data_IF_187175524934
#
_entry.id   IF_187175524934
#
_cell.length_a   1.000
_cell.length_b   1.000
_cell.length_c   1.000
_cell.angle_alpha   90.00
_cell.angle_beta   90.00
_cell.angle_gamma   90.00
#
_symmetry.space_group_name_H-M   'P 1'
#
loop_
_entity.id
_entity.type
_entity.pdbx_description
1 polymer ?
#
# COMPACT_ATOMS: atom_id res chain seq x y z
N UNK A 1 39.97 5.81 -21.39
CA UNK A 1 40.04 6.03 -20.33
C UNK A 1 39.54 7.56 -19.41
N UNK A 2 40.10 8.72 -19.51
CA UNK A 2 39.32 10.15 -19.68
C UNK A 2 38.12 10.48 -19.14
N UNK A 3 37.24 9.62 -20.37
CA UNK A 3 35.31 9.64 -20.11
C UNK A 3 35.09 8.77 -19.23
N UNK A 4 35.85 7.22 -19.10
CA UNK A 4 35.37 6.47 -17.74
C UNK A 4 35.60 7.54 -16.14
N UNK A 5 36.70 8.08 -16.20
CA UNK A 5 36.99 8.75 -14.77
C UNK A 5 36.05 9.63 -14.82
N UNK A 6 35.52 10.33 -15.88
CA UNK A 6 34.31 11.97 -15.77
C UNK A 6 33.04 11.19 -15.62
N UNK A 7 33.10 9.95 -16.12
CA UNK A 7 31.65 9.33 -15.68
C UNK A 7 31.68 9.00 -14.53
N UNK A 8 32.61 7.99 -14.10
CA UNK A 8 32.67 7.54 -12.42
C UNK A 8 32.52 8.94 -11.44
N UNK A 9 33.19 9.90 -11.92
CA UNK A 9 33.21 11.46 -11.31
C UNK A 9 32.36 11.85 -10.83
N UNK A 10 31.24 11.45 -11.96
CA UNK A 10 29.89 11.93 -11.85
C UNK A 10 28.70 10.82 -11.42
N UNK A 11 28.86 9.90 -11.18
CA UNK A 11 28.06 8.97 -10.67
C UNK A 11 28.40 8.97 -9.07
N UNK A 12 29.97 9.10 -8.54
CA UNK A 12 30.03 9.42 -7.42
C UNK A 12 29.58 10.95 -6.55
N UNK A 13 29.55 11.78 -7.42
CA UNK A 13 29.16 12.91 -6.94
C UNK A 13 27.51 13.03 -6.86
N UNK A 14 26.95 12.19 -7.83
CA UNK A 14 25.67 12.23 -7.80
C UNK A 14 24.96 11.55 -6.13
N UNK A 15 25.46 10.16 -6.41
CA UNK A 15 25.31 8.92 -5.46
C UNK A 15 26.13 9.95 -3.65
N UNK A 16 26.36 11.00 -3.63
CA UNK A 16 27.53 11.48 -3.05
C UNK A 16 26.35 12.78 -2.35
N UNK A 17 25.73 13.49 -3.24
CA UNK A 17 24.13 14.59 -2.93
C UNK A 17 23.34 13.62 -2.64
N UNK A 18 22.45 12.12 -3.17
CA UNK A 18 21.52 11.32 -2.85
C UNK A 18 21.54 11.13 -1.45
N UNK A 19 22.96 10.72 -0.90
CA UNK A 19 23.07 10.05 0.23
C UNK A 19 23.56 11.45 1.44
N UNK A 20 23.87 12.33 1.03
CA UNK A 20 23.89 13.69 2.01
C UNK A 20 22.29 14.17 2.25
N UNK A 21 21.57 14.32 1.07
CA UNK A 21 19.86 14.74 1.22
C UNK A 21 19.17 13.55 1.94
N UNK A 22 19.72 12.08 1.57
CA UNK A 22 19.18 11.25 2.76
C UNK A 22 19.42 11.37 4.32
N UNK A 23 20.77 11.79 4.15
CA UNK A 23 21.23 12.15 5.84
C UNK A 23 20.83 13.42 6.35
N UNK A 24 20.07 14.31 5.68
CA UNK A 24 19.32 14.96 6.26
C UNK A 24 17.78 15.30 6.00
N UNK A 25 17.27 14.59 5.51
CA UNK A 25 15.89 13.38 5.96
C UNK A 25 15.83 12.39 7.02
N UNK A 26 16.90 11.83 7.23
CA UNK A 26 17.22 10.71 8.62
C UNK A 26 17.41 11.81 9.66
N UNK A 27 18.34 12.74 9.71
CA UNK A 27 18.11 13.47 10.71
C UNK A 27 16.69 14.34 11.38
N UNK A 28 16.51 15.22 9.64
CA UNK A 28 15.59 15.89 10.26
C UNK A 28 13.82 14.83 10.95
N UNK A 29 14.17 13.63 10.42
CA UNK A 29 12.80 12.40 11.12
C UNK A 29 13.51 12.33 12.37
N UNK A 30 14.75 11.60 12.81
CA UNK A 30 15.27 11.69 14.27
C UNK A 30 15.20 12.96 15.06
N UNK A 31 14.91 13.57 14.19
CA UNK A 31 14.34 14.93 15.42
C UNK A 31 12.79 15.14 15.77
N UNK A 32 12.34 14.35 15.17
CA UNK A 32 10.51 14.61 15.15
C UNK A 32 10.12 13.35 16.22
N UNK A 33 10.91 12.31 16.23
CA UNK A 33 10.54 11.30 17.39
C UNK A 33 11.52 11.38 18.50
N UNK A 34 10.31 11.93 19.74
CA UNK A 34 10.77 12.04 20.75
C UNK A 34 10.55 10.86 21.95
N UNK A 35 9.97 10.13 21.65
CA UNK A 35 9.66 8.71 22.45
C UNK A 35 8.42 8.13 21.68
N UNK A 36 8.25 6.85 21.85
CA UNK A 36 7.24 5.59 21.21
C UNK A 36 5.89 6.12 20.84
N UNK A 37 5.44 7.02 21.46
CA UNK A 37 4.34 7.50 21.10
C UNK A 37 4.34 8.75 19.51
N UNK A 38 5.84 8.96 19.87
CA UNK A 38 5.87 9.89 18.39
C UNK A 38 5.72 9.05 17.39
N UNK A 39 6.75 7.73 17.43
CA UNK A 39 6.56 6.73 16.44
C UNK A 39 5.22 6.27 16.13
N UNK A 40 4.43 6.01 17.22
CA UNK A 40 3.24 5.35 17.17
C UNK A 40 2.03 6.31 16.03
N UNK A 41 1.80 7.59 16.30
CA UNK A 41 1.51 8.73 16.01
C UNK A 41 1.53 9.15 14.43
N UNK A 42 3.18 9.15 14.19
CA UNK A 42 3.98 9.21 12.47
C UNK A 42 3.09 8.57 11.92
N UNK A 43 3.93 6.76 12.12
CA UNK A 43 2.99 5.65 11.40
C UNK A 43 1.70 5.73 11.03
N UNK A 44 1.17 6.10 12.52
CA UNK A 44 -0.45 6.00 11.80
C UNK A 44 -0.72 7.01 11.18
N UNK A 45 -0.37 8.13 10.93
CA UNK A 45 -0.27 9.03 9.76
C UNK A 45 0.05 8.84 8.66
N UNK A 46 0.80 8.51 8.70
CA UNK A 46 1.59 7.87 7.36
C UNK A 46 0.59 6.72 6.68
N UNK A 47 0.33 5.48 7.23
CA UNK A 47 -0.44 4.65 6.86
C UNK A 47 -2.47 5.26 6.01
N UNK A 48 -2.34 6.06 7.37
CA UNK A 48 -3.38 6.83 6.81
C UNK A 48 -3.72 7.70 5.70
N UNK A 49 -2.99 8.10 4.92
CA UNK A 49 -2.25 9.05 3.57
C UNK A 49 -1.15 8.10 2.69
N UNK A 50 -0.82 6.65 2.95
CA UNK A 50 -1.13 5.59 1.93
C UNK A 50 -2.64 5.02 1.82
N UNK A 51 -3.06 4.79 2.49
CA UNK A 51 -4.42 4.31 2.08
C UNK A 51 -4.81 4.95 1.33
N UNK A 52 -5.51 6.14 1.51
CA UNK A 52 -6.02 7.06 1.19
C UNK A 52 -5.33 7.08 -0.34
N UNK A 53 -4.46 7.40 -0.33
CA UNK A 53 -3.89 7.46 -1.79
C UNK A 53 -4.15 5.85 -2.63
N UNK A 54 -3.93 5.40 -2.37
CA UNK A 54 -3.63 3.59 -2.85
C UNK A 54 -5.27 3.33 -3.47
N UNK A 55 -6.11 3.68 -2.74
CA UNK A 55 -7.47 3.71 -2.90
C UNK A 55 -8.03 4.62 -3.60
N UNK A 56 -7.33 6.00 -3.82
CA UNK A 56 -8.09 6.46 -4.92
C UNK A 56 -6.99 6.20 -6.29
N UNK A 57 -5.83 5.97 -6.34
CA UNK A 57 -4.96 5.03 -7.68
C UNK A 57 -5.83 4.20 -8.30
N UNK A 58 -6.72 3.18 -7.17
CA UNK A 58 -7.29 1.73 -7.65
C UNK A 58 -8.51 1.80 -8.31
N UNK A 59 -8.92 3.36 -7.73
CA UNK A 59 -10.45 3.24 -8.08
C UNK A 59 -10.29 4.38 -9.61
N UNK A 60 -9.01 5.12 -9.61
CA UNK A 60 -8.97 5.92 -10.79
C UNK A 60 -8.86 4.83 -11.91
N UNK A 61 -7.93 3.55 -11.70
CA UNK A 61 -7.57 2.92 -12.39
C UNK A 61 -8.55 1.96 -13.13
N UNK A 62 -9.37 1.54 -12.48
CA UNK A 62 -10.59 1.12 -13.50
C UNK A 62 -11.00 2.03 -14.02
N UNK A 63 -11.50 3.08 -13.46
CA UNK A 63 -11.77 4.06 -14.52
C UNK A 63 -11.32 4.40 -15.86
N UNK A 64 -9.59 4.35 -15.50
CA UNK A 64 -8.95 4.63 -17.02
C UNK A 64 -8.81 3.52 -17.50
N UNK A 65 -9.09 2.25 -17.40
CA UNK A 65 -9.30 1.60 -17.98
C UNK A 65 -10.66 1.65 -19.22
N UNK A 66 -12.17 2.04 -18.33
CA UNK A 66 -13.32 1.97 -19.07
C UNK A 66 -13.07 2.83 -20.08
N UNK A 67 -12.50 4.17 -19.81
CA UNK A 67 -12.36 5.59 -20.53
C UNK A 67 -10.95 5.56 -21.12
N UNK A 68 -10.65 4.09 -21.32
CA UNK A 68 -9.11 3.76 -22.54
C UNK A 68 -8.10 5.45 -22.38
N UNK A 69 -8.63 5.67 -21.22
CA UNK A 69 -7.78 6.93 -21.18
C UNK A 69 -5.67 6.69 -20.36
N UNK A 70 -5.46 6.91 -21.67
CA UNK A 70 -4.10 6.53 -21.86
C UNK A 70 -3.00 7.68 -20.79
N UNK A 71 -3.55 9.00 -20.83
CA UNK A 71 -3.06 10.37 -19.84
C UNK A 71 -3.63 9.36 -18.61
N UNK A 72 -4.63 9.46 -18.31
CA UNK A 72 -4.65 8.91 -16.91
C UNK A 72 -3.93 7.85 -16.22
N UNK A 73 -3.94 6.75 -17.20
CA UNK A 73 -3.38 5.35 -16.75
C UNK A 73 -1.36 5.58 -16.66
N UNK A 74 -1.21 6.84 -17.21
CA UNK A 74 0.17 6.75 -17.21
C UNK A 74 0.26 7.44 -16.06
N UNK A 75 -0.52 8.35 -15.60
CA UNK A 75 -0.07 9.51 -14.21
C UNK A 75 -0.79 8.65 -13.53
N UNK A 76 -1.42 7.25 -13.09
CA UNK A 76 -1.96 6.68 -12.50
C UNK A 76 -0.56 5.67 -11.84
N UNK A 77 -0.28 5.25 -12.97
CA UNK A 77 1.25 4.53 -13.28
C UNK A 77 2.27 5.14 -12.46
N UNK A 78 2.12 6.31 -12.84
CA UNK A 78 3.84 7.18 -12.17
C UNK A 78 3.46 7.21 -10.44
N UNK A 79 2.39 7.40 -10.27
CA UNK A 79 1.91 7.29 -9.14
C UNK A 79 1.50 6.41 -7.91
N UNK A 80 1.32 4.84 -8.48
CA UNK A 80 2.04 3.91 -7.68
C UNK A 80 3.33 3.52 -7.87
N UNK A 81 4.33 3.99 -8.92
CA UNK A 81 5.82 3.62 -9.12
C UNK A 81 6.12 4.77 -8.01
N UNK A 82 5.67 5.50 -7.39
CA UNK A 82 6.15 6.87 -6.83
C UNK A 82 6.17 5.83 -5.44
N UNK A 83 4.66 5.47 -5.10
CA UNK A 83 4.42 4.77 -3.37
C UNK A 83 5.22 3.86 -3.28
N UNK A 84 5.39 2.82 -4.44
CA UNK A 84 6.38 1.81 -4.16
C UNK A 84 7.52 2.09 -3.68
N UNK A 85 8.28 3.00 -4.41
CA UNK A 85 9.66 3.40 -4.31
C UNK A 85 9.98 3.94 -2.94
N UNK A 86 8.92 4.88 -2.30
CA UNK A 86 8.91 5.43 -1.44
C UNK A 86 9.14 3.99 0.05
N UNK A 87 8.23 3.66 -0.04
CA UNK A 87 8.21 2.22 1.04
C UNK A 87 9.49 1.35 0.69
N UNK A 88 9.64 0.92 -0.60
CA UNK A 88 10.84 0.06 -1.00
C UNK A 88 12.18 0.93 -0.24
N UNK A 89 12.46 2.02 -0.36
CA UNK A 89 13.34 3.04 0.28
C UNK A 89 13.22 2.98 2.10
N UNK A 90 12.04 3.52 2.62
CA UNK A 90 11.74 2.94 3.81
C UNK A 90 11.92 2.02 4.06
N UNK A 91 11.50 0.41 3.69
CA UNK A 91 12.22 -0.71 4.22
C UNK A 91 13.55 -0.82 4.12
N UNK A 92 14.05 -0.23 3.51
CA UNK A 92 15.70 -0.41 3.06
C UNK A 92 16.66 0.23 3.95
N UNK A 93 16.38 1.11 3.91
CA UNK A 93 16.63 2.46 4.80
C UNK A 93 16.80 2.79 5.80
N UNK A 94 15.51 3.20 6.63
CA UNK A 94 14.90 3.76 7.47
C UNK A 94 14.24 3.12 8.56
N UNK A 95 13.91 1.91 8.06
CA UNK A 95 13.73 0.60 9.37
C UNK A 95 14.76 0.88 10.78
N UNK A 96 15.41 0.33 10.23
CA UNK A 96 16.95 0.07 11.29
C UNK A 96 16.98 1.44 12.13
N UNK A 97 17.27 2.99 11.38
CA UNK A 97 17.40 3.75 12.17
C UNK A 97 16.19 4.42 12.64
N UNK A 98 14.85 3.92 12.93
CA UNK A 98 13.86 4.18 13.31
C UNK A 98 13.83 3.58 14.30
N UNK A 99 13.86 1.95 14.55
CA UNK A 99 13.87 1.09 15.61
C UNK A 99 14.78 1.59 16.67
N UNK A 100 15.94 1.93 16.30
CA UNK A 100 17.46 2.30 16.83
C UNK A 100 17.04 3.52 17.94
N UNK A 101 16.07 4.47 17.26
CA UNK A 101 15.41 5.76 17.74
C UNK A 101 14.66 5.82 19.07
N UNK A 102 13.82 4.48 19.20
CA UNK A 102 13.27 3.99 20.44
C UNK A 102 13.98 3.92 21.73
N UNK A 103 13.22 4.79 22.47
CA UNK A 103 14.33 4.97 23.98
C UNK A 103 13.98 4.14 24.79
N UNK A 104 12.54 3.84 24.82
CA UNK A 104 11.93 2.35 25.52
C UNK A 104 12.27 1.43 24.66
N UNK A 105 13.14 0.20 25.38
CA UNK A 105 13.38 -0.79 24.46
C UNK A 105 11.77 -1.24 24.52
N UNK A 106 10.92 -1.25 23.78
CA UNK A 106 9.24 -1.91 23.06
C UNK A 106 9.30 -2.72 22.36
N UNK A 107 9.98 -3.47 22.21
CA UNK A 107 10.21 -4.93 21.28
C UNK A 107 8.72 -5.16 20.50
N UNK A 108 7.92 -5.15 21.11
CA UNK A 108 6.58 -5.16 20.59
C UNK A 108 5.85 -3.94 19.70
N UNK A 109 6.43 -2.27 19.92
CA UNK A 109 6.30 -1.70 18.86
C UNK A 109 7.03 -1.45 17.67
N UNK A 110 8.71 -2.04 18.41
CA UNK A 110 9.69 -2.10 17.01
C UNK A 110 9.21 -2.85 15.65
N UNK A 111 8.83 -4.58 16.41
CA UNK A 111 7.83 -5.45 15.83
C UNK A 111 6.88 -5.00 15.11
N UNK A 112 5.66 -4.38 15.75
CA UNK A 112 4.97 -4.02 14.71
C UNK A 112 4.93 -3.00 14.13
N UNK A 113 6.18 -1.70 13.93
CA UNK A 113 6.74 -0.71 13.03
C UNK A 113 7.22 -1.49 12.02
N UNK A 114 8.45 -2.78 11.83
CA UNK A 114 8.50 -3.40 10.89
C UNK A 114 7.52 -4.01 10.15
N UNK A 115 6.80 -4.71 10.89
CA UNK A 115 5.54 -5.10 9.97
C UNK A 115 4.49 -4.12 9.19
N UNK A 116 4.25 -3.31 9.88
CA UNK A 116 3.72 -2.18 9.03
C UNK A 116 4.51 -1.77 8.13
N UNK A 117 5.61 -1.47 8.03
CA UNK A 117 6.78 -0.91 6.73
C UNK A 117 6.42 -2.03 5.38
N UNK A 118 6.52 -3.10 6.23
CA UNK A 118 6.54 -4.22 5.26
C UNK A 118 5.45 -4.45 4.66
N UNK A 119 4.34 -4.75 5.24
CA UNK A 119 2.98 -5.09 4.79
C UNK A 119 2.64 -3.90 3.73
N UNK A 120 2.48 -2.80 3.92
CA UNK A 120 2.76 -1.60 2.90
C UNK A 120 3.55 -1.87 1.93
N UNK A 121 4.38 -2.09 1.86
CA UNK A 121 5.50 -2.25 0.84
C UNK A 121 4.68 -3.55 -0.16
N UNK A 122 4.38 -4.07 0.61
CA UNK A 122 3.55 -5.73 -0.31
C UNK A 122 2.06 -4.96 -1.24
N UNK A 123 1.67 -4.00 -0.17
CA UNK A 123 0.26 -3.86 -1.27
C UNK A 123 0.73 -2.34 -1.85
N UNK A 124 1.47 -1.40 -1.63
CA UNK A 124 2.10 -0.28 -3.54
C UNK A 124 2.89 -1.61 -3.65
N UNK A 125 3.23 -2.70 -4.26
CA UNK A 125 4.16 -3.68 -4.93
C UNK A 125 2.85 -4.22 -5.79
N UNK A 126 1.15 -4.75 -5.03
CA UNK A 126 0.81 -5.51 -6.03
C UNK A 126 0.00 -4.26 -6.90
N UNK A 127 -0.31 -2.69 -6.11
CA UNK A 127 -0.76 -1.52 -6.61
C UNK A 127 -0.21 -1.59 -8.11
N UNK A 128 1.07 -1.27 -7.95
CA UNK A 128 2.07 -1.00 -9.43
C UNK A 128 1.87 -1.77 -9.92
N UNK A 129 1.98 -3.60 -10.13
CA UNK A 129 1.59 -3.95 -11.18
C UNK A 129 0.21 -4.21 -11.65
N UNK A 130 -0.61 -3.48 -10.96
CA UNK A 130 -1.73 -2.90 -11.55
C UNK A 130 -2.02 -2.16 -12.04
N UNK A 131 -1.49 -0.99 -11.69
CA UNK A 131 -0.68 0.35 -12.86
C UNK A 131 -0.37 0.16 -13.90
N UNK A 132 0.86 -0.05 -13.99
CA UNK A 132 1.87 -0.76 -14.75
C UNK A 132 0.53 -1.93 -16.16
N UNK A 133 0.53 -2.81 -15.87
CA UNK A 133 0.09 -3.82 -16.59
C UNK A 133 -1.36 -2.86 -17.46
N UNK A 134 -2.09 -1.61 -16.49
CA UNK A 134 -3.21 -1.35 -17.08
C UNK A 134 -2.83 -0.25 -18.09
N UNK A 135 -1.81 0.17 -17.63
CA UNK A 135 -1.27 1.63 -19.04
C UNK A 135 -0.83 0.99 -19.99
N UNK A 136 -0.14 -0.46 -19.59
CA UNK A 136 1.36 -1.08 -20.74
C UNK A 136 -0.11 -1.77 -21.77
N UNK A 137 -1.16 -2.25 -21.46
CA UNK A 137 -2.56 -2.34 -22.34
C UNK A 137 -2.71 -1.60 -22.50
N UNK A 138 -3.17 -0.52 -22.15
CA UNK A 138 -3.92 0.31 -23.31
C UNK A 138 -2.99 1.49 -23.97
N UNK A 139 -1.88 2.00 -24.25
CA UNK A 139 -0.26 1.54 -24.70
C UNK A 139 -0.53 0.86 -25.75
N UNK A 140 -0.41 -0.33 -26.08
CA UNK A 140 -0.62 -1.08 -26.99
C UNK A 140 -1.39 -1.28 -28.02
N UNK A 141 -2.65 -0.45 -27.33
CA UNK A 141 -3.65 -0.26 -28.83
C UNK A 141 -5.28 -0.98 -28.27
N UNK A 142 -4.71 -2.33 -26.77
CA UNK A 142 -5.98 -3.01 -26.86
C UNK A 142 -7.40 -2.19 -26.34
N UNK A 143 -8.81 -3.00 -26.73
CA UNK A 143 -9.98 -2.46 -26.20
C UNK A 143 -9.65 -2.51 -24.51
N UNK A 144 -10.04 -1.49 -23.80
CA UNK A 144 -10.85 -1.69 -22.27
C UNK A 144 -12.16 -1.95 -22.05
N UNK A 145 -12.04 -2.45 -20.80
CA UNK A 145 -13.21 -3.13 -20.27
C UNK A 145 -14.45 -2.90 -20.51
N UNK A 146 -15.00 -4.01 -20.99
CA UNK A 146 -16.44 -3.75 -21.11
C UNK A 146 -18.01 -3.81 -19.94
N UNK A 147 -18.78 -3.08 -20.21
CA UNK A 147 -19.39 -2.60 -18.98
C UNK A 147 -19.42 -3.44 -17.72
N UNK A 148 -20.02 -5.06 -18.07
CA UNK A 148 -20.01 -6.11 -17.37
C UNK A 148 -18.74 -6.44 -16.58
N UNK A 149 -17.44 -5.96 -17.11
CA UNK A 149 -16.23 -6.48 -16.70
C UNK A 149 -15.91 -4.60 -15.92
N UNK A 150 -16.66 -3.57 -15.96
CA UNK A 150 -16.10 -2.41 -15.47
C UNK A 150 -16.71 -2.83 -14.12
N UNK A 151 -18.46 -3.00 -14.33
CA UNK A 151 -19.29 -3.02 -12.86
C UNK A 151 -18.58 -4.39 -12.07
N UNK A 152 -18.04 -5.14 -13.06
CA UNK A 152 -17.59 -6.25 -11.72
C UNK A 152 -16.41 -5.59 -10.80
N UNK A 153 -15.63 -4.77 -11.94
CA UNK A 153 -13.97 -4.60 -10.79
C UNK A 153 -14.60 -2.87 -10.13
N UNK A 154 -15.85 -2.19 -10.35
CA UNK A 154 -16.15 -1.33 -9.53
C UNK A 154 -16.77 -1.84 -8.13
N UNK A 155 -17.73 -2.56 -7.88
CA UNK A 155 -18.16 -3.66 -7.06
C UNK A 155 -17.14 -3.96 -6.27
N UNK A 156 -15.86 -4.43 -6.89
CA UNK A 156 -14.88 -5.54 -6.16
C UNK A 156 -14.32 -4.19 -5.10
N UNK A 157 -13.84 -2.39 -6.35
CA UNK A 157 -13.23 -1.43 -5.39
C UNK A 157 -13.95 -0.84 -4.56
N UNK A 158 -15.33 -0.61 -4.94
CA UNK A 158 -15.96 -0.45 -3.55
C UNK A 158 -15.88 -1.25 -1.93
N UNK A 159 -16.24 -2.43 -1.89
CA UNK A 159 -15.81 -3.39 -1.27
C UNK A 159 -14.02 -3.06 -0.09
N UNK A 160 -13.36 -3.25 -1.40
CA UNK A 160 -12.35 -2.61 -0.59
C UNK A 160 -12.17 -1.55 -0.11
N UNK A 161 -12.88 -0.31 -0.95
CA UNK A 161 -12.76 1.02 0.26
C UNK A 161 -13.57 0.80 1.15
N UNK A 162 -14.30 -0.06 1.47
CA UNK A 162 -15.17 -0.27 2.77
C UNK A 162 -14.03 -1.22 3.62
N UNK A 163 -13.40 -1.83 3.28
CA UNK A 163 -12.93 -2.72 4.72
C UNK A 163 -12.21 -1.73 4.95
N UNK A 164 -11.16 -0.77 4.51
CA UNK A 164 -10.20 0.65 5.12
C UNK A 164 -10.80 1.79 5.37
N UNK A 165 -12.08 1.89 5.26
CA UNK A 165 -12.95 2.66 5.84
C UNK A 165 -13.34 2.53 7.17
N UNK A 166 -13.61 0.94 6.90
CA UNK A 166 -14.44 0.65 8.46
C UNK A 166 -13.02 0.26 9.77
N UNK A 167 -11.56 0.19 9.09
CA UNK A 167 -10.70 0.16 10.24
C UNK A 167 -10.34 1.43 10.53
N UNK A 168 -10.75 2.57 9.39
CA UNK A 168 -10.85 4.39 9.83
C UNK A 168 -11.06 4.88 10.71
N UNK A 169 -12.76 4.41 11.11
CA UNK A 169 -13.62 4.60 11.61
C UNK A 169 -12.97 3.84 13.49
N UNK A 170 -12.41 2.45 13.26
CA UNK A 170 -12.22 2.03 14.83
C UNK A 170 -11.30 2.48 15.06
N UNK A 171 -10.03 2.90 14.01
CA UNK A 171 -8.86 3.92 14.57
C UNK A 171 -9.36 5.36 15.21
N UNK A 172 -10.24 6.23 14.63
CA UNK A 172 -10.65 7.36 15.21
C UNK A 172 -11.76 6.87 16.27
N UNK A 173 -12.29 6.12 16.60
CA UNK A 173 -13.00 5.88 17.93
C UNK A 173 -12.37 5.68 18.84
N UNK A 174 -11.13 4.20 18.61
CA UNK A 174 -9.99 3.81 19.65
C UNK A 174 -10.84 2.65 20.11
N UNK A 175 -12.00 1.92 19.14
CA UNK A 175 -12.27 1.03 19.66
C UNK A 175 -12.00 -0.13 18.38
N UNK A 176 -11.46 -1.13 18.72
CA UNK A 176 -11.23 -2.24 17.97
C UNK A 176 -11.67 -3.85 18.35
N UNK A 177 -13.13 -3.60 18.98
CA UNK A 177 -13.88 -4.65 19.16
C UNK A 177 -14.43 -5.41 17.86
N UNK A 178 -14.80 -4.74 17.49
CA UNK A 178 -15.57 -5.20 15.88
C UNK A 178 -14.48 -5.82 14.91
N UNK A 179 -12.98 -6.18 15.41
CA UNK A 179 -12.18 -6.17 14.07
C UNK A 179 -12.22 -7.34 13.46
N UNK A 180 -12.96 -7.84 13.82
CA UNK A 180 -13.30 -9.30 13.13
C UNK A 180 -14.14 -9.30 12.07
N UNK A 181 -14.91 -8.29 12.08
CA UNK A 181 -15.77 -7.68 10.91
C UNK A 181 -14.66 -7.26 9.85
N UNK A 182 -13.79 -6.90 9.91
CA UNK A 182 -12.52 -6.65 9.00
C UNK A 182 -12.46 -8.03 8.14
N UNK A 183 -12.08 -8.59 8.98
CA UNK A 183 -11.55 -10.27 8.72
C UNK A 183 -12.45 -10.85 7.55
N UNK A 184 -14.13 -10.54 7.87
CA UNK A 184 -15.12 -11.03 7.27
C UNK A 184 -14.66 -10.63 5.78
N UNK A 185 -15.13 -8.61 5.85
CA UNK A 185 -14.91 -8.11 4.62
C UNK A 185 -13.94 -8.81 3.73
N UNK A 186 -12.54 -9.42 4.29
CA UNK A 186 -11.61 -9.36 3.48
C UNK A 186 -11.90 -11.06 2.74
N UNK A 187 -12.71 -11.82 3.38
CA UNK A 187 -12.96 -12.90 3.25
C UNK A 187 -13.97 -13.29 2.41
N UNK A 188 -14.93 -12.31 2.37
CA UNK A 188 -15.97 -11.48 1.16
C UNK A 188 -15.23 -11.33 -0.34
N UNK A 189 -14.45 -11.01 -0.14
CA UNK A 189 -13.73 -10.09 -1.18
C UNK A 189 -12.73 -11.05 -1.86
N UNK A 190 -12.31 -11.86 -0.79
CA UNK A 190 -11.47 -12.87 -1.48
C UNK A 190 -12.58 -14.50 -2.62
N UNK A 191 -13.42 -14.39 -1.49
CA UNK A 191 -14.46 -15.00 -2.41
C UNK A 191 -15.58 -14.60 -3.49
N UNK A 192 -15.73 -13.04 -3.78
CA UNK A 192 -16.26 -12.31 -4.79
C UNK A 192 -14.85 -12.81 -6.02
N UNK A 193 -13.42 -12.52 -5.30
CA UNK A 193 -12.34 -12.49 -6.72
C UNK A 193 -12.43 -13.87 -7.57
N UNK A 194 -13.02 -15.08 -6.90
CA UNK A 194 -13.30 -16.21 -7.26
C UNK A 194 -14.43 -16.47 -7.97
N UNK A 195 -15.24 -15.86 -7.48
CA UNK A 195 -16.44 -16.10 -8.35
C UNK A 195 -16.19 -15.03 -10.02
N UNK A 196 -15.51 -13.82 -9.80
CA UNK A 196 -15.25 -12.69 -10.71
C UNK A 196 -14.55 -13.70 -11.85
N UNK A 197 -13.46 -14.55 -11.35
CA UNK A 197 -12.27 -15.74 -12.09
C UNK A 197 -12.76 -16.37 -12.80
N UNK A 198 -13.93 -17.10 -12.04
CA UNK A 198 -14.99 -18.03 -12.74
C UNK A 198 -15.93 -17.57 -14.29
N UNK A 199 -16.19 -16.69 -13.49
CA UNK A 199 -17.21 -15.30 -14.71
C UNK A 199 -16.72 -14.69 -15.66
N UNK A 200 -14.75 -14.60 -15.58
CA UNK A 200 -14.38 -14.25 -16.86
C UNK A 200 -13.90 -15.90 -17.61
N UNK A 201 -14.14 -16.71 -16.93
CA UNK A 201 -13.57 -17.78 -17.83
C UNK A 201 -14.88 -18.31 -18.24
N UNK A 202 -15.40 -18.19 -18.15
CA UNK A 202 -17.11 -18.33 -18.91
C UNK A 202 -16.67 -17.31 -20.10
N UNK A 203 -17.04 -15.90 -20.18
CA UNK A 203 -16.82 -14.93 -21.15
C UNK A 203 -15.63 -15.35 -22.00
N UNK A 204 -14.54 -16.05 -21.86
CA UNK A 204 -13.57 -16.34 -22.65
C UNK A 204 -13.89 -18.32 -22.99
N UNK A 205 -14.57 -18.86 -22.91
CA UNK A 205 -15.19 -19.93 -23.46
C UNK A 205 -16.08 -19.20 -24.41
N UNK A 206 -17.20 -18.54 -24.46
CA UNK A 206 -18.19 -18.12 -24.76
C UNK A 206 -17.74 -17.39 -26.37
N UNK A 207 -16.30 -16.64 -25.72
CA UNK A 207 -15.17 -16.08 -26.85
C UNK A 207 -15.84 -14.58 -26.87
N UNK A 208 -16.43 -14.06 -25.81
CA UNK A 208 -17.07 -13.14 -25.31
C UNK A 208 -16.00 -11.65 -25.01
N UNK A 209 -15.04 -12.50 -24.84
CA UNK A 209 -13.61 -11.44 -24.17
C UNK A 209 -12.13 -12.12 -24.97
N UNK A 210 -11.24 -11.49 -25.01
CA UNK A 210 -10.29 -11.91 -26.14
C UNK A 210 -9.13 -12.03 -25.01
N UNK A 211 -8.10 -12.70 -25.10
CA UNK A 211 -7.52 -13.18 -24.14
C UNK A 211 -6.07 -12.30 -23.94
N UNK A 212 -5.92 -11.21 -23.80
CA UNK A 212 -5.10 -10.18 -23.33
C UNK A 212 -5.75 -9.84 -22.08
N UNK A 213 -7.29 -9.11 -23.20
CA UNK A 213 -8.18 -8.64 -21.76
C UNK A 213 -8.30 -9.44 -20.69
N UNK A 214 -8.40 -11.08 -20.85
CA UNK A 214 -9.03 -11.94 -19.77
C UNK A 214 -7.82 -12.18 -18.73
N UNK A 215 -6.55 -12.13 -19.52
CA UNK A 215 -5.17 -12.22 -18.39
C UNK A 215 -5.18 -10.67 -17.76
N UNK A 216 -5.56 -9.67 -18.04
CA UNK A 216 -5.39 -8.59 -17.58
C UNK A 216 -6.51 -8.30 -16.34
N UNK A 217 -7.68 -8.93 -16.82
CA UNK A 217 -8.80 -8.79 -15.42
C UNK A 217 -8.45 -10.17 -15.01
N UNK A 218 -7.92 -10.92 -14.85
CA UNK A 218 -7.13 -11.57 -13.65
C UNK A 218 -6.24 -11.54 -13.14
N UNK A 219 -5.40 -10.66 -13.67
CA UNK A 219 -3.88 -10.37 -12.84
C UNK A 219 -4.71 -9.44 -11.90
N UNK A 220 -5.37 -8.03 -12.04
CA UNK A 220 -5.95 -7.50 -11.01
C UNK A 220 -7.30 -7.82 -10.53
N UNK A 221 -7.71 -9.21 -10.38
CA UNK A 221 -8.41 -9.64 -9.38
C UNK A 221 -7.49 -10.51 -8.30
N UNK A 222 -6.24 -11.02 -8.72
CA UNK A 222 -5.23 -11.44 -8.29
C UNK A 222 -4.30 -10.77 -7.29
N UNK A 223 -3.84 -9.17 -7.70
CA UNK A 223 -3.01 -8.47 -6.91
C UNK A 223 -4.36 -7.99 -6.41
N UNK A 224 -5.53 -7.44 -6.23
CA UNK A 224 -6.68 -7.44 -5.47
C UNK A 224 -6.52 -7.69 -4.39
N UNK A 225 -6.64 -9.61 -4.67
CA UNK A 225 -6.07 -10.29 -3.13
C UNK A 225 -4.94 -10.22 -2.32
N UNK A 226 -4.19 -9.90 -3.67
CA UNK A 226 -2.51 -9.41 -2.31
C UNK A 226 -2.89 -8.27 -1.91
N UNK A 227 -3.59 -7.43 -2.16
CA UNK A 227 -3.79 -6.11 -1.39
C UNK A 227 -4.49 -6.13 -0.18
N UNK A 228 -5.42 -6.88 -0.49
CA UNK A 228 -6.87 -6.85 0.76
C UNK A 228 -6.00 -8.11 1.97
N UNK A 229 -5.15 -9.01 1.83
CA UNK A 229 -4.06 -9.92 2.41
C UNK A 229 -3.55 -9.11 3.11
N UNK A 230 -2.63 -8.38 2.21
CA UNK A 230 -1.84 -7.89 3.12
C UNK A 230 -2.47 -6.41 4.22
N UNK A 231 -3.43 -5.66 3.78
CA UNK A 231 -4.34 -5.02 4.44
C UNK A 231 -4.50 -5.17 5.88
N UNK A 232 -5.18 -6.74 5.89
CA UNK A 232 -5.55 -7.03 7.45
C UNK A 232 -4.22 -7.10 8.21
N UNK A 233 -3.66 -7.94 7.69
CA UNK A 233 -2.32 -7.53 8.19
C UNK A 233 -1.65 -6.49 9.02
N UNK A 234 -1.34 -5.47 7.84
CA UNK A 234 -1.74 -3.83 8.08
C UNK A 234 -2.28 -3.37 9.28
N UNK A 235 -3.31 -3.81 9.33
CA UNK A 235 -4.13 -3.25 9.99
C UNK A 235 -4.07 -3.85 11.29
N UNK A 236 -3.37 -5.22 11.47
CA UNK A 236 -3.75 -6.05 12.58
C UNK A 236 -2.36 -5.43 13.52
N UNK A 237 -1.59 -5.23 12.78
CA UNK A 237 0.05 -4.51 13.35
C UNK A 237 -0.09 -3.38 13.71
N UNK A 238 -0.58 -2.56 13.30
CA UNK A 238 -1.25 -0.83 13.24
C UNK A 238 -2.16 -0.90 14.11
N UNK A 239 -3.14 -2.30 14.83
CA UNK A 239 -4.13 -2.43 16.07
C UNK A 239 -2.83 -2.46 17.42
N UNK A 240 -2.54 -3.61 16.87
CA UNK A 240 -1.26 -3.81 18.41
C UNK A 240 -0.78 -2.48 18.86
N UNK A 241 0.44 -2.15 17.77
CA UNK A 241 0.90 -1.21 18.13
C UNK A 241 0.32 0.14 18.92
N UNK A 242 -0.94 0.24 18.06
CA UNK A 242 -1.61 1.54 19.58
C UNK A 242 -2.05 1.09 20.86
N UNK A 243 -2.63 -0.52 20.64
CA UNK A 243 -3.12 -0.93 22.45
C UNK A 243 -1.99 -0.97 23.08
N UNK A 244 -0.52 -1.23 22.55
CA UNK A 244 0.50 -1.36 23.29
C UNK A 244 0.96 -0.04 23.66
N UNK A 245 0.88 1.17 22.82
CA UNK A 245 1.31 2.41 23.70
C UNK A 245 0.07 2.95 24.54
N UNK A 246 -0.74 2.55 24.38
CA UNK A 246 -1.99 2.85 25.42
C UNK A 246 -2.15 2.21 26.79
N UNK A 247 -1.71 0.80 26.73
CA UNK A 247 -1.07 0.32 28.01
C UNK A 247 0.06 0.78 28.73
N UNK A 248 0.66 0.95 27.92
CA UNK A 248 2.15 1.61 28.66
C UNK A 248 2.08 3.18 29.12
N UNK A 249 0.64 4.06 28.49
CA UNK A 249 0.48 4.63 29.25
C UNK A 249 -0.40 4.99 30.43
N UNK A 250 -1.24 3.91 30.22
CA UNK A 250 -2.47 3.55 31.72
C UNK A 250 -1.58 2.94 32.68
N UNK A 251 -0.13 2.47 32.55
CA UNK A 251 0.83 1.80 33.70
C UNK A 251 1.51 2.99 34.04
N UNK A 252 1.84 3.85 33.01
CA UNK A 252 2.66 5.27 33.97
C UNK A 252 1.68 5.72 34.87
N UNK A 253 0.44 6.02 34.36
CA UNK A 253 -0.67 6.64 35.07
C UNK A 253 -1.27 6.70 36.47
N UNK A 254 -1.04 4.70 36.40
CA UNK A 254 -1.05 3.92 37.54
C UNK A 254 0.33 4.19 38.69
N UNK A 255 1.22 4.05 38.67
CA UNK A 255 2.45 4.18 39.15
C UNK A 255 2.61 5.86 39.68
N UNK A 256 2.02 6.40 39.22
CA UNK A 256 1.94 8.32 39.62
C UNK A 256 1.33 8.49 41.03
N UNK A 257 -0.22 7.73 41.00
CA UNK A 257 -0.86 7.64 41.48
C UNK A 257 -0.72 6.53 43.32
#
# INVERSE_FOLDING_TARGET
IFIALALVGFILFKSSKFHQKRKLAEKANATLIEDERGIVKTSTTEVREVIGKMLDIYHQNVKGLTKESRSLLREIASKADELYLNYKNKRTYEVVPTIQSITLKELDIEQEYVQIVDYTYEITKALRVITSDSSLYIENNHKGFNDEQEEDLEDLSKKVTNMYKTFIDMMERNDYSGFATIINIRDEIIEQCAKLTKKQIRRVKDKESGTRNSILFMNILNETKTIVLQSVNLMKSQRNMILTVKKISEEETEKKN
#
